data_IF_351920517210
#
_entry.id   IF_351920517210
#
_cell.length_a   1.000
_cell.length_b   1.000
_cell.length_c   1.000
_cell.angle_alpha   90.00
_cell.angle_beta   90.00
_cell.angle_gamma   90.00
#
_symmetry.space_group_name_H-M   'P 1'
#
loop_
_entity.id
_entity.type
_entity.pdbx_description
1 polymer ?
#
# COMPACT_ATOMS: atom_id res chain seq x y z
N UNK A 1 0.55 -10.40 -16.05
CA UNK A 1 -0.82 -10.84 -15.30
C UNK A 1 -0.25 -9.83 -14.07
N UNK A 2 -1.43 -9.28 -13.39
CA UNK A 2 -1.67 -8.27 -12.68
C UNK A 2 -2.15 -9.23 -11.26
N UNK A 3 -1.56 -9.33 -10.30
CA UNK A 3 -2.29 -10.23 -9.28
C UNK A 3 -2.14 -8.84 -7.86
N UNK A 4 -2.98 -8.17 -7.60
CA UNK A 4 -3.80 -7.38 -6.75
C UNK A 4 -4.67 -8.22 -5.68
N UNK A 5 -4.95 -8.60 -4.94
CA UNK A 5 -5.58 -8.92 -3.52
C UNK A 5 -5.69 -7.43 -2.87
N UNK A 6 -6.74 -7.04 -3.15
CA UNK A 6 -6.77 -5.10 -1.96
C UNK A 6 -6.75 -5.52 -0.51
N UNK A 7 -5.87 -6.21 -0.20
CA UNK A 7 -6.22 -7.26 1.01
C UNK A 7 -4.66 -6.49 1.88
N UNK A 8 -4.32 -5.74 1.80
CA UNK A 8 -2.69 -5.47 2.61
C UNK A 8 -1.28 -5.97 2.04
N UNK A 9 -1.68 -7.19 0.60
CA UNK A 9 -0.64 -7.29 0.19
C UNK A 9 -0.51 -7.38 -1.48
N UNK A 10 0.78 -6.98 -1.79
CA UNK A 10 1.04 -7.26 -3.40
C UNK A 10 2.06 -8.04 -3.59
N UNK A 11 2.09 -8.82 -5.12
CA UNK A 11 3.01 -9.48 -5.52
C UNK A 11 3.85 -8.62 -6.70
N UNK A 12 4.76 -8.65 -6.74
CA UNK A 12 5.54 -7.97 -8.01
C UNK A 12 7.09 -8.37 -7.57
N UNK A 13 7.74 -7.63 -8.63
CA UNK A 13 9.14 -7.74 -9.21
C UNK A 13 9.76 -8.95 -8.50
N UNK A 14 9.21 -9.76 -8.86
CA UNK A 14 9.61 -11.35 -8.01
C UNK A 14 9.42 -11.51 -6.63
N UNK A 15 8.78 -10.48 -5.85
CA UNK A 15 8.66 -10.47 -4.40
C UNK A 15 7.33 -10.47 -3.94
N UNK A 16 7.00 -10.92 -2.91
CA UNK A 16 5.29 -10.67 -1.68
C UNK A 16 5.91 -9.12 -1.27
N UNK A 17 4.85 -8.45 -0.93
CA UNK A 17 4.90 -7.34 0.13
C UNK A 17 3.78 -7.06 0.60
N UNK A 18 3.62 -6.85 2.04
CA UNK A 18 2.61 -6.84 2.99
C UNK A 18 2.57 -5.37 3.61
N UNK A 19 1.56 -4.92 3.83
CA UNK A 19 0.89 -3.92 5.02
C UNK A 19 0.74 -3.99 6.04
N UNK A 20 1.48 -3.70 7.18
CA UNK A 20 0.58 -3.99 8.47
C UNK A 20 0.68 -2.53 8.85
N UNK A 21 -0.85 -2.38 9.32
CA UNK A 21 -1.14 -0.97 9.55
C UNK A 21 -1.21 -1.09 11.00
N UNK A 22 -0.60 0.04 11.66
CA UNK A 22 -0.78 0.45 13.53
C UNK A 22 -0.52 2.14 13.42
N UNK A 23 -1.33 2.29 12.64
CA UNK A 23 -1.49 4.12 13.11
C UNK A 23 -1.24 4.42 14.22
N UNK A 24 -0.14 5.84 14.15
CA UNK A 24 -0.35 6.59 12.54
C UNK A 24 0.68 6.02 11.81
N UNK A 25 1.84 4.44 12.15
CA UNK A 25 2.69 4.46 10.97
C UNK A 25 1.85 2.83 10.42
N UNK A 26 3.39 2.59 9.36
CA UNK A 26 2.09 1.08 8.50
C UNK A 26 4.03 0.43 8.60
N UNK A 27 4.01 -0.49 9.07
CA UNK A 27 5.34 -1.72 8.68
C UNK A 27 4.93 -2.11 7.07
N UNK A 28 5.97 -2.27 6.52
CA UNK A 28 6.27 -2.45 4.97
C UNK A 28 7.04 -4.08 5.87
N UNK A 29 6.59 -5.12 4.73
CA UNK A 29 6.99 -6.20 4.97
C UNK A 29 6.88 -6.99 3.49
N UNK A 30 8.68 -7.77 3.14
CA UNK A 30 8.83 -8.07 2.05
C UNK A 30 8.28 -9.62 2.34
N UNK A 31 9.01 -10.59 1.25
CA UNK A 31 9.00 -12.18 1.16
C UNK A 31 9.09 -12.54 0.01
N UNK A 32 10.32 -13.43 -0.24
CA UNK A 32 10.19 -14.57 -1.84
C UNK A 32 9.26 -15.28 -2.20
N UNK A 33 8.77 -15.89 -0.61
CA UNK A 33 7.99 -17.01 -0.99
C UNK A 33 6.83 -17.28 -0.01
N UNK A 34 6.04 -16.01 0.28
CA UNK A 34 4.58 -15.44 1.18
C UNK A 34 5.00 -16.41 2.42
N UNK A 35 6.48 -16.98 3.17
CA UNK A 35 6.10 -17.70 4.11
C UNK A 35 7.26 -17.04 5.17
N UNK A 36 8.34 -16.61 4.39
CA UNK A 36 9.54 -15.91 5.20
C UNK A 36 9.08 -14.63 5.13
N UNK A 37 9.02 -13.78 6.20
CA UNK A 37 8.84 -12.15 6.34
C UNK A 37 9.70 -11.34 6.78
N UNK A 38 10.31 -10.68 5.90
CA UNK A 38 11.19 -9.51 6.75
C UNK A 38 10.70 -8.20 6.70
N UNK A 39 10.68 -7.59 7.58
CA UNK A 39 10.30 -6.12 8.19
C UNK A 39 11.37 -5.40 7.23
N UNK A 40 11.20 -4.52 6.10
CA UNK A 40 11.59 -3.29 5.57
C UNK A 40 11.46 -2.35 5.92
N UNK A 41 10.34 -1.20 5.72
CA UNK A 41 10.21 -0.07 6.52
C UNK A 41 9.44 0.38 6.95
N UNK A 42 9.63 1.52 8.34
CA UNK A 42 8.31 1.94 8.70
C UNK A 42 7.82 3.16 8.40
N UNK A 43 7.04 3.29 7.38
CA UNK A 43 6.24 4.58 6.68
C UNK A 43 5.30 5.49 7.88
N UNK A 44 5.69 6.96 7.96
CA UNK A 44 4.82 7.55 9.17
C UNK A 44 3.30 8.24 8.69
N UNK A 45 2.71 7.33 8.14
CA UNK A 45 1.50 7.13 7.62
C UNK A 45 0.35 5.50 7.90
N UNK A 46 -0.33 5.72 8.35
CA UNK A 46 -1.51 4.76 8.23
C UNK A 46 -1.61 4.45 6.23
N UNK A 47 -1.16 3.34 6.52
CA UNK A 47 -1.37 2.56 4.64
C UNK A 47 -2.51 1.13 5.28
N UNK A 48 -3.46 1.17 4.42
CA UNK A 48 -4.30 0.05 4.42
C UNK A 48 -4.40 -0.71 3.27
N UNK A 49 -3.67 -0.56 1.72
CA UNK A 49 -4.37 -0.52 0.22
C UNK A 49 -2.78 -0.82 -0.10
N UNK A 50 -2.46 -1.64 -1.30
CA UNK A 50 -1.46 -1.61 -1.81
C UNK A 50 -1.81 -2.71 -3.02
N UNK A 51 -0.91 -2.30 -4.08
CA UNK A 51 -0.77 -2.63 -5.13
C UNK A 51 0.30 -2.94 -6.06
N UNK A 52 0.41 -3.74 -7.16
CA UNK A 52 1.58 -3.59 -7.89
C UNK A 52 0.75 -3.45 -9.35
N UNK A 53 1.63 -2.75 -10.37
CA UNK A 53 1.40 -3.13 -11.69
C UNK A 53 2.05 -1.81 -12.37
N UNK A 54 3.10 -2.56 -13.60
CA UNK A 54 3.95 -1.86 -14.35
C UNK A 54 4.96 -1.32 -14.00
N UNK A 55 5.69 -2.28 -12.93
CA UNK A 55 6.72 -2.69 -12.30
C UNK A 55 6.89 -1.44 -11.35
N UNK A 56 5.85 -1.10 -10.69
CA UNK A 56 5.36 -0.04 -9.43
C UNK A 56 4.63 -0.41 -8.31
N UNK A 57 4.92 -0.22 -7.09
CA UNK A 57 4.14 -0.85 -5.58
C UNK A 57 3.70 0.59 -5.48
N UNK A 58 1.80 0.58 -5.62
CA UNK A 58 1.72 1.82 -5.09
C UNK A 58 0.37 1.10 -3.60
N UNK A 59 0.73 2.29 -2.71
CA UNK A 59 0.18 1.38 -1.48
C UNK A 59 -0.53 2.91 -0.84
N UNK A 60 -1.75 3.08 -0.24
CA UNK A 60 -2.56 4.04 -0.11
C UNK A 60 -3.19 3.76 1.34
N UNK A 61 -3.25 4.92 1.66
CA UNK A 61 -3.97 5.49 3.24
C UNK A 61 -3.95 7.02 3.32
N UNK A 62 -3.94 7.07 4.91
CA UNK A 62 -4.20 8.61 5.47
C UNK A 62 -3.41 8.86 6.40
N UNK A 63 -3.54 10.05 6.58
CA UNK A 63 -1.91 11.04 7.89
C UNK A 63 -3.32 11.84 8.45
N UNK A 64 -4.09 11.75 9.26
CA UNK A 64 -4.81 12.80 9.74
C UNK A 64 -6.32 12.63 9.05
N UNK A 65 -6.42 13.67 8.61
CA UNK A 65 -7.80 13.99 7.62
C UNK A 65 -7.22 13.83 6.02
N UNK A 66 -6.04 13.67 5.64
CA UNK A 66 -5.50 13.68 4.74
C UNK A 66 -4.74 12.56 4.00
N UNK A 67 -5.32 12.13 2.76
CA UNK A 67 -4.93 10.83 1.77
C UNK A 67 -3.45 10.71 2.24
N UNK A 68 -2.86 9.71 1.93
CA UNK A 68 -1.47 9.23 1.22
C UNK A 68 -1.46 8.38 0.41
N UNK A 69 -0.38 8.74 -0.77
CA UNK A 69 0.26 7.33 -1.61
C UNK A 69 1.51 7.54 -1.96
N UNK A 70 1.87 6.54 -1.52
CA UNK A 70 3.08 5.96 -1.75
C UNK A 70 3.41 5.10 -2.51
N UNK A 71 4.54 5.37 -3.53
CA UNK A 71 5.21 4.72 -4.20
C UNK A 71 6.63 3.77 -4.06
N UNK A 72 6.75 2.70 -5.01
CA UNK A 72 7.87 1.89 -4.87
C UNK A 72 8.18 1.06 -6.13
N UNK A 73 9.56 1.13 -6.15
CA UNK A 73 9.78 -0.10 -7.75
C UNK A 73 10.15 -1.24 -7.24
N UNK A 74 10.83 -0.76 -6.10
CA UNK A 74 11.42 -2.60 -5.21
C UNK A 74 11.26 -2.54 -3.88
N UNK A 75 9.71 -1.74 -3.17
CA UNK A 75 9.42 -2.33 -2.42
C UNK A 75 10.05 -1.95 -0.91
N UNK A 76 11.16 -1.13 -1.28
CA UNK A 76 12.60 -0.98 0.03
C UNK A 76 12.26 0.74 -0.02
N UNK A 77 12.43 1.09 -0.96
CA UNK A 77 12.50 2.53 -1.15
C UNK A 77 11.00 2.84 -1.43
N UNK A 78 10.84 3.53 -0.72
CA UNK A 78 9.18 4.64 -0.42
C UNK A 78 9.05 6.04 -1.09
N UNK A 79 8.47 6.27 -1.67
CA UNK A 79 8.40 7.91 -2.23
C UNK A 79 6.47 8.51 -1.79
N UNK A 80 6.58 9.37 -0.42
CA UNK A 80 5.08 9.26 0.06
C UNK A 80 4.66 10.65 -0.36
N UNK A 81 3.64 10.89 -0.93
CA UNK A 81 2.80 12.03 -1.37
C UNK A 81 1.91 11.87 -0.10
N UNK A 82 1.32 13.27 0.44
CA UNK A 82 0.22 13.00 1.43
C UNK A 82 -0.92 14.76 0.21
N UNK A 83 -1.92 14.15 -0.06
CA UNK A 83 -2.55 15.20 -0.69
C UNK A 83 -3.80 15.46 0.28
N UNK A 84 -3.95 17.20 0.02
CA UNK A 84 -4.89 17.76 0.60
C UNK A 84 -6.27 17.22 0.47
N UNK A 85 -6.21 16.34 0.07
CA UNK A 85 -7.87 15.41 -0.15
C UNK A 85 -8.04 14.31 0.65
N UNK A 86 -9.20 14.18 1.28
CA UNK A 86 -9.71 13.22 2.32
C UNK A 86 -9.57 11.86 2.07
N UNK A 87 -9.68 11.19 0.41
CA UNK A 87 -9.40 10.21 0.54
C UNK A 87 -8.54 10.20 -1.19
N UNK A 88 -7.73 9.22 -1.20
CA UNK A 88 -7.06 8.81 -2.53
C UNK A 88 -7.56 8.00 -2.92
N UNK A 89 -8.46 8.15 -4.22
CA UNK A 89 -8.72 7.08 -4.72
C UNK A 89 -7.80 6.44 -5.36
N UNK A 90 -7.21 5.08 -5.02
CA UNK A 90 -6.58 4.28 -5.71
C UNK A 90 -7.03 4.41 -7.22
N UNK A 91 -5.69 4.85 -7.99
CA UNK A 91 -5.09 4.45 -9.17
C UNK A 91 -4.21 4.03 -9.61
N UNK A 92 -4.94 2.41 -8.47
CA UNK A 92 -4.87 0.71 -9.36
C UNK A 92 -5.69 0.41 -10.61
N UNK A 93 -4.96 0.86 -11.85
CA UNK A 93 -4.88 0.53 -12.94
C UNK A 93 -6.68 -0.09 -13.37
N UNK A 94 -7.57 0.80 -13.14
CA UNK A 94 -8.78 0.57 -13.51
C UNK A 94 -9.59 0.38 -12.64
N UNK A 95 -9.85 0.32 -11.20
CA UNK A 95 -10.99 0.22 -10.31
C UNK A 95 -10.91 1.46 -9.05
N UNK A 96 -11.83 2.25 -9.58
CA UNK A 96 -11.89 3.19 -8.60
C UNK A 96 -13.30 2.41 -7.32
N UNK A 97 -12.44 2.54 -5.84
CA UNK A 97 -13.03 2.24 -4.99
C UNK A 97 -13.37 3.16 -3.82
N UNK A 98 -14.48 3.77 -3.98
CA UNK A 98 -15.16 4.75 -3.10
C UNK A 98 -15.33 4.45 -1.89
N UNK A 99 -13.83 4.44 -0.85
CA UNK A 99 -14.09 3.92 0.92
C UNK A 99 -15.08 4.74 1.55
N UNK A 100 -16.29 4.27 1.24
CA UNK A 100 -17.17 4.45 2.33
C UNK A 100 -17.22 3.70 3.20
N UNK A 101 -16.21 3.83 4.47
CA UNK A 101 -16.82 2.59 5.61
C UNK A 101 -17.80 2.95 6.14
N UNK A 102 -18.53 2.04 6.36
CA UNK A 102 -19.23 1.07 7.45
C UNK A 102 -19.60 -0.32 7.10
N UNK A 103 -18.66 -1.34 7.73
CA UNK A 103 -18.33 -2.25 8.30
C UNK A 103 -19.50 -2.41 9.76
N UNK A 104 -20.59 -3.35 8.99
CA UNK A 104 -21.79 -4.05 10.18
C UNK A 104 -21.65 -4.84 10.69
#
# INVERSE_FOLDING_TARGET
MVTADPTGMAYGNGKFVCIDNNAPNANIFTSPDAITWTQGVTIANSLTKITFGFGLFVAVGSNGPNGVACTSTDAVNWSCVTTGAQQLNMVAFGYVYNGIGNDI
#
